data_IF_016775275052
#
_entry.id   IF_016775275052
#
_cell.length_a   1.000
_cell.length_b   1.000
_cell.length_c   1.000
_cell.angle_alpha   90.00
_cell.angle_beta   90.00
_cell.angle_gamma   90.00
#
_symmetry.space_group_name_H-M   'P 1'
#
loop_
_entity.id
_entity.type
_entity.pdbx_description
1 polymer ?
#
# COMPACT_ATOMS: atom_id res chain seq x y z
N UNK A 1 -0.50 33.05 -16.90
CA UNK A 1 -1.42 32.17 -17.20
C UNK A 1 -0.98 31.09 -16.97
N UNK A 2 -1.05 30.03 -15.84
CA UNK A 2 -0.75 28.48 -15.31
C UNK A 2 -1.20 27.85 -14.13
N UNK A 3 -2.08 28.47 -13.31
CA UNK A 3 -2.45 27.91 -11.72
C UNK A 3 -3.32 26.68 -12.00
N UNK A 4 -4.27 27.21 -13.20
CA UNK A 4 -5.17 26.21 -13.43
C UNK A 4 -5.05 24.89 -14.21
N UNK A 5 -4.11 25.05 -15.26
CA UNK A 5 -3.82 23.35 -15.94
C UNK A 5 -2.49 22.79 -14.73
N UNK A 6 -2.26 23.04 -14.03
CA UNK A 6 -1.12 22.46 -13.04
C UNK A 6 -2.12 21.86 -11.73
N UNK A 7 -3.63 22.60 -11.54
CA UNK A 7 -4.26 22.34 -10.31
C UNK A 7 -4.65 21.13 -11.42
N UNK A 8 -5.56 21.29 -12.71
CA UNK A 8 -6.10 20.17 -13.78
C UNK A 8 -5.11 18.57 -13.47
N UNK A 9 -4.38 18.96 -13.79
CA UNK A 9 -3.14 17.96 -13.56
C UNK A 9 -3.02 17.03 -12.51
N UNK A 10 -2.75 17.90 -11.90
CA UNK A 10 -3.21 17.67 -10.10
C UNK A 10 -4.23 16.86 -10.08
N UNK A 11 -5.39 16.75 -10.16
CA UNK A 11 -6.74 16.46 -9.78
C UNK A 11 -6.52 14.98 -10.44
N UNK A 12 -5.72 14.95 -11.88
CA UNK A 12 -5.94 13.92 -12.78
C UNK A 12 -5.04 12.82 -12.56
N UNK A 13 -4.21 13.57 -11.73
CA UNK A 13 -2.53 12.32 -11.37
C UNK A 13 -3.26 11.69 -9.76
N UNK A 14 -4.26 12.52 -8.92
CA UNK A 14 -4.84 12.24 -7.65
C UNK A 14 -6.15 11.28 -8.25
N UNK A 15 -6.50 11.37 -9.50
CA UNK A 15 -7.07 10.30 -9.57
C UNK A 15 -6.71 8.81 -10.19
N UNK A 16 -5.85 8.89 -10.68
CA UNK A 16 -4.83 7.76 -11.25
C UNK A 16 -4.41 6.81 -9.85
N UNK A 17 -3.69 7.70 -9.15
CA UNK A 17 -3.18 7.51 -7.63
C UNK A 17 -4.21 6.46 -7.09
N UNK A 18 -5.65 7.28 -6.70
CA UNK A 18 -6.99 6.54 -6.11
C UNK A 18 -6.72 5.06 -6.55
N UNK A 19 -6.73 5.15 -8.29
CA UNK A 19 -7.50 4.04 -9.10
C UNK A 19 -6.12 2.89 -8.61
N UNK A 20 -5.05 3.36 -9.01
CA UNK A 20 -3.69 2.06 -8.40
C UNK A 20 -3.88 1.88 -6.77
N UNK A 21 -4.37 2.67 -5.87
CA UNK A 21 -4.65 2.42 -4.42
C UNK A 21 -5.56 1.08 -4.35
N UNK A 22 -6.61 1.72 -4.63
CA UNK A 22 -7.32 1.13 -4.92
C UNK A 22 -7.11 -0.84 -5.27
N UNK A 23 -6.17 -0.78 -6.56
CA UNK A 23 -6.46 -1.96 -7.19
C UNK A 23 -5.02 -2.68 -6.50
N UNK A 24 -4.23 -2.34 -5.54
CA UNK A 24 -2.97 -2.52 -4.83
C UNK A 24 -3.95 -3.34 -3.35
N UNK A 25 -4.63 -2.24 -3.00
CA UNK A 25 -5.79 -3.06 -1.92
C UNK A 25 -6.26 -3.85 -1.95
N UNK A 26 -7.28 -4.17 -3.35
CA UNK A 26 -7.61 -5.65 -3.86
C UNK A 26 -6.91 -6.65 -3.95
N UNK A 27 -5.85 -6.16 -4.41
CA UNK A 27 -4.65 -7.65 -4.73
C UNK A 27 -3.66 -8.09 -3.13
N UNK A 28 -3.49 -6.81 -2.37
CA UNK A 28 -3.02 -6.86 -1.44
C UNK A 28 -3.53 -7.63 0.23
N UNK A 29 -4.92 -7.30 0.40
CA UNK A 29 -6.01 -7.18 1.27
C UNK A 29 -5.73 -6.26 2.22
N UNK A 30 -4.51 -5.32 1.95
CA UNK A 30 -3.97 -4.72 2.83
C UNK A 30 -3.95 -2.94 2.31
N UNK A 31 -3.98 -1.70 3.34
CA UNK A 31 -3.73 -0.59 2.50
C UNK A 31 -2.54 -0.47 1.70
N UNK A 32 -2.69 0.56 0.63
CA UNK A 32 -2.03 0.57 -0.22
C UNK A 32 -0.53 1.91 0.03
N UNK A 33 -0.38 1.74 1.45
CA UNK A 33 0.53 2.22 1.86
C UNK A 33 1.94 2.02 2.18
N UNK A 34 3.08 2.44 2.05
CA UNK A 34 4.07 2.11 1.79
C UNK A 34 4.59 0.46 3.11
N UNK A 35 4.20 0.87 4.52
CA UNK A 35 4.58 -0.23 5.07
C UNK A 35 3.54 -1.10 5.13
N UNK A 36 1.87 -1.13 5.28
CA UNK A 36 1.55 -2.56 4.80
C UNK A 36 2.05 -3.14 3.85
N UNK A 37 2.15 -2.38 2.57
CA UNK A 37 2.36 -3.32 1.23
C UNK A 37 3.75 -3.36 1.46
N UNK A 38 4.77 -2.72 1.88
CA UNK A 38 6.17 -3.74 2.20
C UNK A 38 6.23 -4.86 2.82
N UNK A 39 5.38 -4.73 4.04
CA UNK A 39 4.92 -6.27 4.88
C UNK A 39 4.34 -7.26 3.86
N UNK A 40 3.27 -6.99 2.76
CA UNK A 40 2.93 -7.94 2.12
C UNK A 40 3.59 -8.37 1.30
N UNK A 41 4.52 -7.50 0.44
CA UNK A 41 5.64 -8.17 -0.27
C UNK A 41 6.85 -9.09 0.47
N UNK A 42 6.71 -8.77 1.71
CA UNK A 42 7.72 -9.34 2.20
C UNK A 42 7.78 -11.02 2.30
N UNK A 43 5.96 -11.46 3.15
CA UNK A 43 5.29 -12.24 3.56
C UNK A 43 5.68 -13.38 2.36
N UNK A 44 4.95 -12.42 0.81
CA UNK A 44 4.35 -13.92 -0.06
C UNK A 44 6.14 -14.43 -0.87
N UNK A 45 7.11 -13.19 -0.73
CA UNK A 45 8.95 -13.40 -1.31
C UNK A 45 9.00 -15.02 -0.16
N UNK A 46 9.57 -14.39 1.56
CA UNK A 46 9.65 -15.18 2.21
C UNK A 46 9.19 -16.43 3.13
N UNK A 47 7.62 -16.30 2.68
CA UNK A 47 7.12 -17.28 3.18
C UNK A 47 6.58 -17.30 4.69
N UNK A 48 6.13 -15.73 5.30
CA UNK A 48 6.22 -15.50 5.97
C UNK A 48 5.11 -15.69 6.31
N UNK A 49 4.38 -16.06 7.20
CA UNK A 49 2.74 -15.75 8.26
C UNK A 49 3.07 -14.61 9.55
N UNK A 50 2.25 -13.50 8.43
CA UNK A 50 2.62 -12.24 9.91
C UNK A 50 1.28 -11.69 10.51
N UNK A 51 2.01 -11.26 11.80
CA UNK A 51 0.52 -11.07 12.80
C UNK A 51 -0.49 -10.82 12.18
N UNK A 52 -1.80 -10.70 12.69
CA UNK A 52 -3.01 -9.80 12.29
C UNK A 52 -2.83 -8.26 12.82
N UNK A 53 -2.34 -8.32 13.60
CA UNK A 53 -2.33 -6.73 14.49
C UNK A 53 -0.81 -6.37 14.42
N UNK A 54 -0.85 -5.07 14.05
CA UNK A 54 0.44 -4.60 13.91
C UNK A 54 0.82 -3.70 15.38
N UNK A 55 0.33 -3.82 16.78
CA UNK A 55 0.65 -4.04 17.94
C UNK A 55 1.28 -5.30 18.32
N UNK A 56 1.64 -6.51 18.00
CA UNK A 56 2.21 -7.26 18.61
C UNK A 56 3.84 -7.24 18.47
N UNK A 57 4.28 -6.78 19.81
CA UNK A 57 5.05 -6.34 20.58
C UNK A 57 6.29 -7.33 20.26
N UNK A 58 7.53 -6.95 18.87
CA UNK A 58 8.32 -7.80 19.12
C UNK A 58 9.14 -8.47 18.06
N UNK A 59 8.00 -8.51 17.01
CA UNK A 59 7.60 -9.71 16.12
C UNK A 59 6.60 -9.74 14.83
N UNK A 60 7.04 -9.38 13.76
CA UNK A 60 6.10 -9.25 12.51
C UNK A 60 5.53 -10.16 11.77
N UNK A 61 6.18 -11.17 12.39
CA UNK A 61 5.48 -12.58 11.86
C UNK A 61 6.67 -13.58 11.87
N UNK A 62 6.43 -14.94 11.23
CA UNK A 62 7.02 -16.25 11.21
C UNK A 62 7.00 -16.69 10.06
N UNK A 63 8.37 -17.90 10.08
CA UNK A 63 8.70 -17.58 8.41
C UNK A 63 7.57 -19.78 8.73
N UNK A 64 6.92 -19.64 7.36
CA UNK A 64 5.88 -21.02 7.62
C UNK A 64 6.84 -22.35 7.14
#
# INVERSE_FOLDING_TARGET
MRIHNELELLADLIKQRNAIDRDISEISGRPAERGPLGEFIAAEIFDIELQEAANYRGSDGVFR
#
